data_IF_937734307647
#
_entry.id   IF_937734307647
#
_cell.length_a   1.000
_cell.length_b   1.000
_cell.length_c   1.000
_cell.angle_alpha   90.00
_cell.angle_beta   90.00
_cell.angle_gamma   90.00
#
_symmetry.space_group_name_H-M   'P 1'
#
loop_
_entity.id
_entity.type
_entity.pdbx_description
1 polymer ?
#
# COMPACT_ATOMS: atom_id res chain seq x y z
N UNK A 1 30.59 49.20 -7.18
CA UNK A 1 28.94 49.26 -7.03
C UNK A 1 28.48 47.86 -7.45
N UNK A 2 28.46 46.80 -6.59
CA UNK A 2 28.05 45.42 -7.76
C UNK A 2 26.16 45.81 -7.01
N UNK A 3 25.40 45.26 -8.57
CA UNK A 3 24.48 45.61 -8.14
C UNK A 3 23.93 44.16 -8.12
N UNK A 4 23.53 43.65 -7.32
CA UNK A 4 23.30 41.92 -6.68
C UNK A 4 21.49 41.73 -6.86
N UNK A 5 21.54 41.51 -7.94
CA UNK A 5 19.72 41.03 -8.47
C UNK A 5 19.29 40.02 -6.81
N UNK A 6 18.59 40.15 -6.17
CA UNK A 6 18.18 39.43 -5.56
C UNK A 6 16.65 38.63 -6.14
N UNK A 7 17.06 37.89 -6.22
CA UNK A 7 16.25 36.56 -6.75
C UNK A 7 14.96 36.26 -5.87
N UNK A 8 14.33 36.38 -5.44
CA UNK A 8 13.10 36.17 -4.83
C UNK A 8 13.03 34.74 -4.95
N UNK A 9 13.67 33.60 -3.85
CA UNK A 9 13.14 32.40 -3.88
C UNK A 9 11.84 32.16 -3.72
N UNK A 10 10.84 31.97 -4.54
CA UNK A 10 8.91 31.42 -3.89
C UNK A 10 8.99 30.36 -3.49
N UNK A 11 9.24 30.56 -2.02
CA UNK A 11 9.15 29.51 -1.19
C UNK A 11 7.65 29.37 -0.79
N UNK A 12 7.09 28.69 -1.91
CA UNK A 12 5.76 28.06 -1.70
C UNK A 12 5.50 27.24 -0.58
N UNK A 13 4.30 27.52 0.22
CA UNK A 13 3.76 27.10 1.19
C UNK A 13 3.65 25.74 1.03
N UNK A 14 4.04 24.70 1.25
CA UNK A 14 3.57 22.92 0.92
C UNK A 14 2.19 23.23 0.95
N UNK A 15 1.55 23.40 1.86
CA UNK A 15 -0.45 23.50 1.55
C UNK A 15 -0.39 24.27 0.39
N UNK A 16 -0.17 25.41 0.06
CA UNK A 16 -0.73 26.11 -1.33
C UNK A 16 0.09 25.34 -2.55
N UNK A 17 1.12 24.97 -2.50
CA UNK A 17 1.59 24.00 -3.36
C UNK A 17 0.47 23.15 -3.89
N UNK A 18 -0.04 22.11 -2.70
CA UNK A 18 -0.64 21.07 -3.02
C UNK A 18 -1.93 21.44 -3.62
N UNK A 19 -2.54 22.43 -2.85
CA UNK A 19 -3.95 23.01 -3.07
C UNK A 19 -3.76 23.31 -4.87
N UNK A 20 -2.70 24.16 -5.30
CA UNK A 20 -2.35 24.34 -6.89
C UNK A 20 -2.67 23.15 -7.35
N UNK A 21 -1.40 22.11 -7.13
CA UNK A 21 -1.13 20.84 -7.88
C UNK A 21 -2.63 20.00 -8.46
N UNK A 22 -3.43 20.10 -6.91
CA UNK A 22 -4.69 19.58 -7.14
C UNK A 22 -6.20 20.63 -8.13
N UNK A 23 -5.84 21.89 -8.01
CA UNK A 23 -6.07 22.46 -9.15
C UNK A 23 -6.09 22.06 -10.83
N UNK A 24 -4.80 22.17 -10.99
CA UNK A 24 -4.01 21.74 -11.90
C UNK A 24 -4.61 20.20 -12.62
N UNK A 25 -4.39 19.36 -11.51
CA UNK A 25 -5.10 17.93 -11.83
C UNK A 25 -6.45 18.05 -12.55
N UNK A 26 -7.24 18.78 -12.32
CA UNK A 26 -8.64 18.99 -12.16
C UNK A 26 -8.74 19.59 -13.75
N UNK A 27 -8.41 20.66 -13.41
CA UNK A 27 -8.38 20.89 -15.08
C UNK A 27 -7.86 20.41 -16.34
N UNK A 28 -6.67 19.80 -15.93
CA UNK A 28 -6.28 18.47 -16.86
C UNK A 28 -7.25 17.70 -17.37
N UNK A 29 -8.07 16.86 -15.98
CA UNK A 29 -8.72 15.89 -16.53
C UNK A 29 -9.90 16.39 -16.97
N UNK A 30 -10.42 17.96 -16.93
CA UNK A 30 -12.02 18.01 -18.04
C UNK A 30 -10.97 18.09 -19.64
N UNK A 31 -10.05 18.32 -19.46
CA UNK A 31 -9.50 18.56 -20.91
C UNK A 31 -9.30 17.37 -21.87
N UNK A 32 -9.41 15.89 -21.05
CA UNK A 32 -9.84 14.62 -21.63
C UNK A 32 -10.80 14.59 -22.63
N UNK A 33 -10.59 13.71 -23.31
CA UNK A 33 -12.07 13.12 -24.35
C UNK A 33 -12.97 12.37 -23.49
N UNK A 34 -14.19 12.75 -23.73
CA UNK A 34 -15.60 11.57 -22.90
C UNK A 34 -14.99 10.17 -22.16
N UNK A 35 -14.48 9.57 -23.33
CA UNK A 35 -13.95 8.07 -22.93
C UNK A 35 -13.13 7.98 -21.95
N UNK A 36 -11.95 8.71 -21.77
CA UNK A 36 -10.91 8.82 -20.88
C UNK A 36 -10.90 9.43 -19.49
N UNK A 37 -12.21 10.38 -19.62
CA UNK A 37 -12.74 10.58 -18.39
C UNK A 37 -13.65 9.66 -17.55
N UNK A 38 -14.62 8.79 -18.06
CA UNK A 38 -15.18 7.87 -17.62
C UNK A 38 -14.53 7.16 -16.77
N UNK A 39 -13.48 6.65 -18.16
CA UNK A 39 -12.20 5.43 -17.23
C UNK A 39 -12.25 5.76 -15.94
N UNK A 40 -11.08 7.34 -15.91
CA UNK A 40 -10.57 7.34 -14.74
C UNK A 40 -11.72 7.56 -13.56
N UNK A 41 -12.53 8.44 -13.84
CA UNK A 41 -14.32 7.88 -12.60
C UNK A 41 -14.67 6.84 -12.44
N UNK A 42 -14.44 5.90 -13.00
CA UNK A 42 -15.15 4.51 -13.03
C UNK A 42 -13.38 3.81 -11.77
N UNK A 43 -12.64 3.86 -12.51
CA UNK A 43 -11.31 3.60 -11.84
C UNK A 43 -11.36 3.89 -10.83
N UNK A 44 -11.63 5.44 -10.20
CA UNK A 44 -12.02 6.47 -9.36
C UNK A 44 -12.90 5.85 -7.87
N UNK A 45 -14.36 5.70 -8.77
CA UNK A 45 -15.65 4.62 -7.82
C UNK A 45 -14.72 3.53 -7.44
N UNK A 46 -14.17 2.36 -8.26
CA UNK A 46 -13.89 1.60 -7.84
C UNK A 46 -12.83 1.37 -6.41
N UNK A 47 -12.06 2.45 -6.35
CA UNK A 47 -10.81 2.20 -5.53
C UNK A 47 -11.78 3.02 -4.13
N UNK A 48 -12.34 3.80 -4.44
CA UNK A 48 -13.53 4.31 -2.89
C UNK A 48 -14.28 3.36 -2.89
N UNK A 49 -15.05 2.32 -3.31
CA UNK A 49 -15.69 1.34 -2.95
C UNK A 49 -15.09 0.20 -2.32
N UNK A 50 -13.84 -0.15 -2.65
CA UNK A 50 -13.00 -0.69 -1.91
C UNK A 50 -12.17 -0.45 -0.63
N UNK A 51 -12.69 0.98 -0.33
CA UNK A 51 -11.73 1.65 0.94
C UNK A 51 -12.61 1.19 2.28
N UNK A 52 -13.78 0.80 2.28
CA UNK A 52 -14.44 0.57 3.74
C UNK A 52 -14.11 -1.59 3.62
N UNK A 53 -13.67 -1.77 2.72
CA UNK A 53 -13.45 -2.87 2.51
C UNK A 53 -11.33 -3.15 2.78
N UNK A 54 -11.12 -1.93 2.55
CA UNK A 54 -10.00 -2.15 2.87
C UNK A 54 -9.15 -2.65 4.36
N UNK A 55 -8.24 -3.99 4.67
CA UNK A 55 -7.09 -3.85 6.01
C UNK A 55 -6.06 -3.62 5.51
N UNK A 56 -5.10 -2.98 6.29
CA UNK A 56 -4.02 -2.85 6.68
C UNK A 56 -2.98 -3.55 7.28
N UNK A 57 -2.33 -4.55 7.02
CA UNK A 57 -1.33 -5.04 7.94
C UNK A 57 -0.13 -4.22 7.82
N UNK A 58 1.01 -4.87 8.69
CA UNK A 58 2.35 -3.87 9.04
C UNK A 58 2.98 -5.68 8.23
N UNK A 59 4.01 -5.35 7.75
CA UNK A 59 4.78 -6.49 6.87
C UNK A 59 6.00 -5.99 6.63
N UNK A 60 7.04 -6.96 6.90
CA UNK A 60 8.14 -6.70 7.46
C UNK A 60 8.98 -6.81 5.79
N UNK A 61 9.97 -5.65 5.61
CA UNK A 61 10.29 -5.07 4.64
C UNK A 61 10.93 -5.99 3.42
N UNK A 62 11.45 -6.53 3.98
CA UNK A 62 11.63 -8.08 2.68
C UNK A 62 10.20 -8.77 2.13
N UNK A 63 9.35 -9.07 3.07
CA UNK A 63 8.54 -9.95 2.35
C UNK A 63 7.73 -9.07 1.78
N UNK A 64 7.37 -7.52 2.26
CA UNK A 64 6.80 -6.65 1.33
C UNK A 64 7.15 -6.61 0.16
N UNK A 65 8.57 -6.55 -0.52
CA UNK A 65 9.16 -6.18 -1.67
C UNK A 65 9.00 -7.69 -2.56
N UNK A 66 9.07 -9.08 -1.40
CA UNK A 66 9.06 -10.14 -2.35
C UNK A 66 7.62 -10.07 -3.07
N UNK A 67 6.47 -10.07 -2.20
CA UNK A 67 4.94 -9.92 -2.75
C UNK A 67 4.98 -8.58 -3.97
N UNK A 68 5.47 -8.18 -3.82
CA UNK A 68 5.53 -7.07 -5.22
C UNK A 68 6.61 -7.23 -6.40
N UNK A 69 7.30 -8.03 -5.75
CA UNK A 69 8.26 -8.22 -7.18
C UNK A 69 7.56 -9.82 -7.85
N UNK A 70 6.94 -10.71 -7.11
CA UNK A 70 6.07 -11.71 -7.26
C UNK A 70 4.73 -11.23 -8.25
N UNK A 71 3.85 -10.20 -7.69
CA UNK A 71 3.27 -9.53 -8.46
C UNK A 71 3.44 -8.98 -9.82
N UNK A 72 4.11 -8.39 -9.10
CA UNK A 72 4.82 -7.17 -10.75
C UNK A 72 5.12 -8.58 -11.65
N UNK A 73 6.18 -9.62 -11.51
CA UNK A 73 6.60 -10.37 -12.35
C UNK A 73 5.44 -11.20 -12.73
N UNK A 74 4.26 -11.14 -12.49
CA UNK A 74 3.20 -12.05 -12.52
C UNK A 74 1.61 -11.18 -13.55
N UNK A 75 2.53 -9.95 -13.59
CA UNK A 75 1.29 -9.12 -13.80
C UNK A 75 0.16 -8.90 -13.38
N UNK A 76 0.09 -9.02 -11.98
CA UNK A 76 -1.26 -9.27 -11.27
C UNK A 76 -1.02 -8.25 -10.43
N UNK A 77 -2.24 -7.46 -9.77
CA UNK A 77 -2.71 -6.74 -8.41
C UNK A 77 -1.51 -7.44 -7.40
N UNK A 78 -1.21 -6.86 -6.35
CA UNK A 78 -0.73 -7.37 -4.91
C UNK A 78 -1.88 -8.21 -3.90
N UNK A 79 -2.88 -7.12 -3.92
CA UNK A 79 -3.82 -7.72 -3.21
C UNK A 79 -4.21 -8.83 -3.65
N UNK A 80 -4.56 -9.31 -5.11
CA UNK A 80 -5.17 -10.60 -5.41
C UNK A 80 -4.15 -11.60 -5.03
N UNK A 81 -2.89 -11.29 -5.02
CA UNK A 81 -1.98 -12.26 -4.64
C UNK A 81 -2.07 -12.66 -3.09
N UNK A 82 -2.35 -11.59 -2.52
CA UNK A 82 -2.66 -11.54 -0.88
C UNK A 82 -3.47 -12.38 -0.32
N UNK A 83 -4.51 -12.12 -1.39
CA UNK A 83 -6.22 -12.78 -0.55
C UNK A 83 -5.34 -14.00 -1.49
N UNK A 84 -5.26 -14.77 -2.18
CA UNK A 84 -4.82 -16.40 -2.70
C UNK A 84 -4.09 -17.09 -1.58
N UNK A 85 -2.43 -16.13 -1.18
CA UNK A 85 -2.00 -16.76 -0.67
C UNK A 85 -2.53 -17.17 1.26
N UNK A 86 -3.54 -15.70 1.24
CA UNK A 86 -4.25 -16.05 2.61
C UNK A 86 -5.24 -16.65 2.70
N UNK A 87 -6.06 -16.90 2.01
CA UNK A 87 -6.69 -17.95 1.56
C UNK A 87 -6.32 -19.70 1.62
N UNK A 88 -4.92 -20.05 0.66
CA UNK A 88 -4.80 -20.73 1.13
C UNK A 88 -3.92 -21.40 2.29
N UNK A 89 -3.30 -20.34 3.15
CA UNK A 89 -3.12 -20.10 4.95
C UNK A 89 -4.30 -21.19 5.59
N UNK A 90 -5.63 -20.27 5.06
CA UNK A 90 -6.82 -20.52 6.15
C UNK A 90 -7.21 -21.63 5.73
N UNK A 91 -6.95 -22.34 4.75
CA UNK A 91 -7.29 -23.90 4.48
C UNK A 91 -6.46 -24.65 5.33
N UNK A 92 -5.27 -23.95 4.67
CA UNK A 92 -4.12 -25.56 5.34
C UNK A 92 -4.41 -25.38 6.63
N UNK A 93 -4.47 -24.08 7.57
CA UNK A 93 -4.58 -23.98 9.14
C UNK A 93 -6.20 -25.10 9.12
N UNK A 94 -7.14 -24.89 8.59
CA UNK A 94 -8.38 -25.14 9.14
C UNK A 94 -8.43 -27.21 9.02
N UNK A 95 -7.01 -27.26 7.98
CA UNK A 95 -6.83 -28.97 7.70
C UNK A 95 -5.91 -29.74 8.39
N UNK A 96 -5.12 -28.89 9.45
CA UNK A 96 -4.22 -29.32 10.24
C UNK A 96 -2.96 -29.35 9.13
N UNK A 97 -2.64 -28.68 8.16
CA UNK A 97 -1.53 -28.73 7.40
C UNK A 97 -0.01 -27.64 7.63
N UNK A 98 -0.95 -26.77 8.35
CA UNK A 98 0.08 -25.97 9.32
C UNK A 98 -0.36 -25.54 11.24
N UNK A 99 0.84 -26.30 11.58
CA UNK A 99 0.86 -26.10 12.81
C UNK A 99 1.25 -24.61 13.30
N UNK A 100 0.27 -23.71 13.80
CA UNK A 100 1.60 -22.38 14.34
C UNK A 100 1.61 -22.43 15.40
N UNK A 101 1.04 -23.59 16.64
CA UNK A 101 1.96 -23.58 17.60
C UNK A 101 3.55 -23.57 17.90
N UNK A 102 4.23 -23.69 16.91
CA UNK A 102 5.72 -23.70 16.70
C UNK A 102 6.00 -22.43 16.79
N UNK A 103 5.74 -21.35 16.18
CA UNK A 103 5.79 -20.23 16.02
C UNK A 103 4.94 -19.09 17.34
N UNK A 104 3.98 -20.17 18.15
CA UNK A 104 3.58 -19.10 19.32
C UNK A 104 4.10 -18.82 20.88
N UNK A 105 4.25 -17.48 20.76
CA UNK A 105 4.98 -17.60 22.19
C UNK A 105 4.10 -16.25 22.99
N UNK A 106 3.96 -16.46 24.70
CA UNK A 106 3.73 -15.14 25.71
C UNK A 106 3.57 -13.76 25.22
N UNK A 107 2.75 -13.46 24.94
CA UNK A 107 2.45 -11.86 24.71
C UNK A 107 2.90 -11.14 25.84
N UNK A 108 3.88 -9.74 25.91
CA UNK A 108 3.48 -9.00 26.86
C UNK A 108 2.48 -7.71 26.74
N UNK A 109 1.70 -8.15 25.59
CA UNK A 109 1.05 -6.62 25.10
C UNK A 109 -0.35 -6.93 26.72
N UNK A 110 -1.06 -6.38 26.62
CA UNK A 110 -2.34 -6.11 27.73
C UNK A 110 -3.68 -6.96 26.57
N UNK A 111 -3.31 -6.71 25.62
CA UNK A 111 -4.71 -6.90 24.71
C UNK A 111 -4.43 -8.40 23.76
N UNK A 112 -3.42 -8.76 23.99
CA UNK A 112 -3.10 -10.56 23.38
C UNK A 112 -2.40 -11.38 24.25
N UNK A 113 -2.99 -12.49 24.56
CA UNK A 113 -2.27 -13.74 25.27
C UNK A 113 -0.77 -14.15 24.78
N UNK A 114 -1.06 -14.22 23.45
CA UNK A 114 -0.32 -15.08 22.25
C UNK A 114 0.35 -13.97 21.19
N UNK A 115 1.70 -14.10 21.37
CA UNK A 115 2.46 -13.06 19.86
C UNK A 115 3.15 -14.40 18.95
N UNK A 116 3.40 -14.01 17.78
CA UNK A 116 3.77 -15.46 16.98
C UNK A 116 5.43 -14.61 16.65
N UNK A 117 6.40 -15.07 17.05
CA UNK A 117 7.63 -15.18 16.41
C UNK A 117 8.08 -15.93 15.51
N UNK A 118 8.92 -15.02 14.41
CA UNK A 118 9.56 -15.80 13.30
C UNK A 118 10.70 -16.13 13.08
N UNK A 119 11.72 -16.75 12.99
CA UNK A 119 12.79 -16.94 12.31
C UNK A 119 13.57 -15.58 12.03
N UNK A 120 14.59 -15.37 12.30
CA UNK A 120 15.42 -14.03 11.93
C UNK A 120 15.58 -14.66 10.36
N UNK A 121 16.48 -15.35 9.53
CA UNK A 121 16.84 -15.93 8.79
C UNK A 121 15.67 -15.91 7.73
N UNK A 122 14.33 -15.45 8.21
CA UNK A 122 13.64 -14.81 7.08
C UNK A 122 14.02 -13.51 6.80
N UNK A 123 14.18 -12.74 7.59
CA UNK A 123 14.36 -11.29 7.26
C UNK A 123 16.11 -11.02 6.91
N UNK A 124 16.82 -12.32 6.58
CA UNK A 124 18.03 -11.82 6.40
C UNK A 124 18.18 -12.63 4.81
N UNK A 125 18.13 -11.99 4.20
CA UNK A 125 18.35 -11.98 2.39
C UNK A 125 18.95 -10.43 2.04
#
# INVERSE_FOLDING_TARGET
>A
MANHKLQRRSILDPAVADLLAGMENKQAEARLPRREREKKAKERAKIRARRDQRVTYDLPPQLKQAVFDLAESLSLPASQLVTLALHRFMEAYATGQIDISKYKKPSKSPRYDWKLEFPAEWWQK
#
